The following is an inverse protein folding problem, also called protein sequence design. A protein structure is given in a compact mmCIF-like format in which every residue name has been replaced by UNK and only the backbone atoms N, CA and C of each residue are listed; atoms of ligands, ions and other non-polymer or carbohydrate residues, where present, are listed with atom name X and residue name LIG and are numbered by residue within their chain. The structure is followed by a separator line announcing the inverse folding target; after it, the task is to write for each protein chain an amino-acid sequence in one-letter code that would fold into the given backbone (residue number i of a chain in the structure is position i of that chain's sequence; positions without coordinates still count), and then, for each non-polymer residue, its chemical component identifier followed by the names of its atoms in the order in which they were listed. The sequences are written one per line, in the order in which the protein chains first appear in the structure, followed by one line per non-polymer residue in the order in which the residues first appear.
data_IF_221571001741
#
_entry.id   IF_221571001741
#
_cell.length_a   1.000
_cell.length_b   1.000
_cell.length_c   1.000
_cell.angle_alpha   90.00
_cell.angle_beta   90.00
_cell.angle_gamma   90.00
#
_symmetry.space_group_name_H-M   'P 1'
#
loop_
_entity.id
_entity.type
_entity.pdbx_description
1 polymer ?
#
# COMPACT_ATOMS: atom_id res chain seq x y z
N UNK A 1 11.59 -25.52 -18.97
CA UNK A 1 10.72 -24.28 -18.44
C UNK A 1 11.92 -23.20 -18.28
N UNK A 2 11.99 -22.24 -19.19
CA UNK A 2 13.09 -21.01 -18.75
C UNK A 2 12.67 -19.52 -18.08
N UNK A 3 13.73 -19.53 -16.81
CA UNK A 3 13.84 -18.92 -15.97
C UNK A 3 15.01 -17.74 -16.05
N UNK A 4 14.08 -16.19 -15.90
CA UNK A 4 15.32 -15.58 -16.51
C UNK A 4 15.65 -15.01 -15.14
N UNK A 5 16.97 -15.63 -14.52
CA UNK A 5 17.41 -14.91 -13.54
C UNK A 5 17.71 -13.53 -13.47
N UNK A 6 18.01 -13.06 -14.33
CA UNK A 6 18.30 -11.75 -14.31
C UNK A 6 17.10 -10.53 -14.16
N UNK A 7 16.31 -10.75 -14.85
CA UNK A 7 14.75 -10.55 -14.12
C UNK A 7 14.75 -10.87 -12.75
N UNK A 8 14.65 -11.67 -12.28
CA UNK A 8 14.53 -11.58 -10.67
C UNK A 8 15.67 -11.11 -9.68
N UNK A 9 16.76 -11.11 -10.44
CA UNK A 9 17.81 -9.57 -9.80
C UNK A 9 17.67 -8.80 -10.02
N UNK A 10 16.98 -8.46 -11.08
CA UNK A 10 16.37 -6.94 -11.38
C UNK A 10 15.36 -6.24 -10.16
N UNK A 11 14.55 -7.31 -9.94
CA UNK A 11 12.88 -7.00 -8.75
C UNK A 11 14.17 -6.82 -7.34
N UNK A 12 14.93 -7.42 -6.99
CA UNK A 12 15.66 -7.29 -5.95
C UNK A 12 16.28 -5.91 -5.67
N UNK A 13 17.00 -5.46 -7.07
CA UNK A 13 18.26 -4.35 -6.89
C UNK A 13 17.13 -3.11 -6.75
N UNK A 14 16.12 -3.26 -7.65
CA UNK A 14 15.08 -1.83 -7.69
C UNK A 14 14.64 -1.54 -6.05
N UNK A 15 14.39 -2.82 -5.36
CA UNK A 15 13.89 -2.92 -4.29
C UNK A 15 14.72 -2.34 -3.35
N UNK A 16 15.92 -2.91 -3.57
CA UNK A 16 17.02 -1.96 -2.32
C UNK A 16 16.93 -0.91 -2.45
N UNK A 17 17.18 0.08 -4.29
CA UNK A 17 17.67 1.14 -4.66
C UNK A 17 15.99 1.82 -3.86
N UNK A 18 14.79 1.54 -3.75
CA UNK A 18 13.55 1.93 -3.60
C UNK A 18 13.88 2.16 -1.55
N UNK A 19 14.32 1.01 -1.15
CA UNK A 19 14.37 1.01 0.57
C UNK A 19 15.74 2.40 0.22
N UNK A 20 16.57 2.36 0.00
CA UNK A 20 17.69 3.76 0.46
C UNK A 20 17.03 4.75 0.12
N UNK A 21 16.22 5.25 -1.35
CA UNK A 21 15.36 6.23 -1.06
C UNK A 21 14.80 6.74 -0.40
N UNK A 22 13.86 5.90 0.16
CA UNK A 22 12.86 5.79 1.19
C UNK A 22 13.70 6.50 2.46
N UNK A 23 14.59 5.54 3.11
CA UNK A 23 15.65 6.15 4.08
C UNK A 23 16.36 7.23 4.17
N UNK A 24 16.66 7.65 2.49
CA UNK A 24 17.44 9.37 2.66
C UNK A 24 16.25 10.27 2.15
N UNK A 25 14.94 10.09 1.87
CA UNK A 25 13.97 11.37 1.76
C UNK A 25 13.40 11.04 3.65
N UNK A 26 13.34 9.93 4.58
CA UNK A 26 12.75 10.40 5.97
C UNK A 26 14.68 10.88 6.74
N UNK A 27 15.27 10.72 6.40
CA UNK A 27 16.51 11.14 7.06
C UNK A 27 16.69 12.81 6.94
N UNK A 28 15.81 12.80 5.13
CA UNK A 28 16.29 14.41 4.68
C UNK A 28 15.01 15.07 5.84
N UNK A 29 13.86 14.46 5.63
CA UNK A 29 12.60 15.27 6.77
C UNK A 29 12.92 15.63 7.78
N UNK A 30 13.85 14.45 8.53
CA UNK A 30 14.33 14.78 10.12
C UNK A 30 15.31 15.80 10.00
N UNK A 31 16.25 16.00 9.37
CA UNK A 31 17.33 16.61 9.29
C UNK A 31 16.64 18.28 8.89
N UNK A 32 15.90 18.57 8.08
CA UNK A 32 14.97 19.39 8.03
C UNK A 32 14.06 20.16 8.95
N UNK A 33 13.37 19.27 9.70
CA UNK A 33 12.30 19.62 11.11
C UNK A 33 13.87 20.14 11.75
N UNK A 34 14.93 19.61 12.01
CA UNK A 34 15.88 19.50 12.95
C UNK A 34 16.58 21.04 12.62
N UNK A 35 16.93 21.19 11.53
CA UNK A 35 17.20 22.73 10.98
C UNK A 35 16.60 23.74 10.96
N UNK A 36 15.07 23.53 11.04
CA UNK A 36 13.67 24.58 11.34
C UNK A 36 13.33 24.42 12.57
N UNK A 37 13.92 23.80 13.41
CA UNK A 37 13.55 23.96 14.56
C UNK A 37 14.22 24.83 15.94
N UNK A 38 13.49 26.18 16.03
CA UNK A 38 14.09 26.56 16.77
C UNK A 38 14.06 26.68 18.77
N UNK A 39 15.13 26.01 19.17
CA UNK A 39 15.08 25.49 20.97
C UNK A 39 14.74 26.77 21.66
N UNK A 40 15.20 28.26 21.46
CA UNK A 40 14.82 29.20 22.12
C UNK A 40 13.09 29.15 21.93
N UNK A 41 12.58 29.71 20.78
CA UNK A 41 11.47 29.49 20.64
C UNK A 41 10.44 28.73 21.52
N UNK A 42 10.52 27.28 21.32
CA UNK A 42 9.77 26.36 21.58
C UNK A 42 9.96 26.55 23.00
N UNK A 43 11.73 26.78 24.25
CA UNK A 43 11.27 26.66 25.38
C UNK A 43 10.16 27.63 25.91
N UNK A 44 10.67 28.72 25.38
CA UNK A 44 9.59 30.12 25.77
C UNK A 44 8.35 29.56 25.62
N UNK A 45 7.59 29.09 24.19
CA UNK A 45 6.58 29.05 24.68
C UNK A 45 6.30 27.70 25.79
N UNK A 46 6.77 26.90 25.65
CA UNK A 46 6.79 25.25 27.03
C UNK A 46 6.66 26.34 27.83
N UNK A 47 7.61 27.23 28.52
CA UNK A 47 7.45 27.31 29.58
C UNK A 47 5.98 28.61 29.81
N UNK A 48 5.79 29.18 29.21
CA UNK A 48 5.07 29.94 29.15
C UNK A 48 3.60 29.37 29.44
N UNK A 49 3.32 27.92 28.27
CA UNK A 49 2.30 27.66 28.48
C UNK A 49 2.28 26.45 29.74
N UNK A 50 3.39 26.18 30.59
CA UNK A 50 2.99 25.62 31.63
C UNK A 50 2.65 26.59 33.19
N UNK A 51 3.29 28.19 32.74
CA UNK A 51 2.81 29.21 33.47
C UNK A 51 1.15 29.37 33.11
N UNK A 52 0.73 29.10 32.57
CA UNK A 52 -1.21 29.14 31.86
C UNK A 52 -1.71 28.22 32.22
N UNK A 53 -1.17 26.72 32.49
CA UNK A 53 -1.61 25.42 32.95
C UNK A 53 -1.43 25.85 34.45
N UNK A 54 -0.63 26.59 35.62
CA UNK A 54 -0.43 26.56 36.68
C UNK A 54 -1.88 27.26 36.71
N UNK A 55 -2.08 29.18 36.20
CA UNK A 55 -3.43 29.58 36.58
C UNK A 55 -3.83 28.99 36.32
N UNK A 56 -4.44 28.42 35.16
CA UNK A 56 -5.62 27.37 34.81
C UNK A 56 -5.92 26.35 36.05
N UNK A 57 -4.86 25.21 36.31
CA UNK A 57 -5.40 24.67 37.97
C UNK A 57 -5.66 25.24 38.73
N UNK A 58 -4.82 26.61 39.77
CA UNK A 58 -5.44 27.35 40.39
C UNK A 58 -6.53 27.91 40.42
N UNK A 59 -7.27 28.23 39.21
CA UNK A 59 -8.67 28.97 38.73
C UNK A 59 -9.28 27.79 39.07
N UNK A 60 -9.65 26.37 38.51
CA UNK A 60 -10.08 25.34 39.00
C UNK A 60 -10.34 25.13 40.08
N UNK A 61 -9.46 25.05 40.92
CA UNK A 61 -9.64 25.20 42.67
C UNK A 61 -10.50 25.58 43.26
N UNK A 62 -10.56 27.16 42.74
CA UNK A 62 -11.47 28.34 43.65
C UNK A 62 -12.88 27.84 42.79
N UNK A 63 -12.91 27.51 41.89
CA UNK A 63 -14.40 26.92 41.13
C UNK A 63 -14.75 25.97 41.34
N UNK A 64 -13.78 24.67 41.26
CA UNK A 64 -14.28 23.70 42.66
C UNK A 64 -14.88 23.95 43.86
N UNK A 65 -14.05 24.79 44.66
CA UNK A 65 -14.65 25.05 46.04
C UNK A 65 -15.91 25.87 46.05
N UNK A 66 -16.05 26.95 44.92
CA UNK A 66 -17.45 27.73 45.00
C UNK A 66 -18.50 26.99 44.60
N UNK A 67 -18.06 25.71 43.48
CA UNK A 67 -19.20 24.58 43.27
C UNK A 67 -19.76 24.03 44.69
N UNK A 68 -18.81 23.18 45.18
CA UNK A 68 -18.75 22.71 46.68
C UNK A 68 -19.15 23.62 48.00
N UNK A 69 -19.02 25.31 47.77
CA UNK A 69 -19.70 26.06 48.57
C UNK A 69 -21.46 26.01 48.12
N UNK A 70 -21.61 26.36 47.06
CA UNK A 70 -23.01 26.74 46.32
C UNK A 70 -23.87 25.09 46.54
N UNK A 71 -22.93 24.00 46.43
CA UNK A 71 -23.80 23.06 46.33
C UNK A 71 -23.82 22.72 47.83
N UNK A 72 -23.57 22.72 48.78
CA UNK A 72 -23.64 22.83 50.31
C UNK A 72 -25.20 24.17 50.89
N UNK A 73 -24.50 25.11 49.99
CA UNK A 73 -25.86 26.36 50.49
C UNK A 73 -26.99 25.59 49.69
N UNK A 74 -27.13 25.09 48.31
CA UNK A 74 -28.53 24.28 48.01
C UNK A 74 -29.10 23.65 48.41
N UNK A 75 -28.27 22.79 48.91
CA UNK A 75 -28.88 21.80 49.83
C UNK A 75 -29.63 22.30 51.26
N UNK A 76 -28.75 22.94 52.14
CA UNK A 76 -29.82 23.82 52.80
C UNK A 76 -31.12 24.26 52.59
N UNK A 77 -30.65 25.37 51.50
CA UNK A 77 -32.09 25.65 51.20
C UNK A 77 -33.06 24.81 50.76
N UNK A 78 -33.22 23.98 50.02
CA UNK A 78 -33.99 22.48 49.78
C UNK A 78 -34.11 22.39 50.73
N UNK A 79 -33.77 22.07 52.00
CA UNK A 79 -34.32 21.63 53.40
C UNK A 79 -35.23 22.44 53.58
N UNK A 80 -34.58 23.69 53.84
CA UNK A 80 -36.12 24.71 54.10
C UNK A 80 -36.83 24.84 53.45
N UNK A 81 -36.95 24.70 51.97
CA UNK A 81 -38.14 24.72 51.30
C UNK A 81 -39.28 23.82 51.46
N UNK A 82 -38.70 22.44 51.91
CA UNK A 82 -39.35 21.30 52.44
C UNK A 82 -39.75 21.28 53.19
N UNK A 83 -39.65 22.36 54.44
CA UNK A 83 -40.33 22.44 55.83
C UNK A 83 -41.08 22.67 56.15
N UNK A 84 -42.45 21.56 55.75
CA UNK A 84 -44.05 22.15 56.28
C UNK A 84 -44.68 21.03 55.86
N UNK A 85 -45.22 20.28 57.07
CA UNK A 85 -46.44 19.74 57.00
C UNK A 85 -48.30 20.28 56.87
N UNK A 86 -47.50 21.28 56.89
CA UNK A 86 -48.94 22.45 57.28
C UNK A 86 -49.51 22.80 55.78
N UNK A 87 -50.68 22.76 55.75
CA UNK A 87 -51.16 23.37 54.25
C UNK A 87 -50.93 24.91 53.93
N UNK A 88 -50.81 25.64 55.64
CA UNK A 88 -50.97 27.10 55.52
C UNK A 88 -49.24 27.50 54.89
N UNK A 89 -48.54 26.49 55.40
CA UNK A 89 -47.13 26.60 55.35
C UNK A 89 -46.70 26.46 53.65
N UNK A 90 -47.62 25.56 53.11
CA UNK A 90 -47.26 25.22 51.50
C UNK A 90 -47.33 26.84 50.75
N UNK A 91 -48.58 27.75 51.16
CA UNK A 91 -49.06 28.86 50.28
C UNK A 91 -48.42 29.51 51.06
N UNK A 92 -47.74 30.03 51.96
CA UNK A 92 -46.62 30.71 52.94
C UNK A 92 -45.66 31.71 51.84
N UNK A 93 -45.61 33.13 52.27
CA UNK A 93 -44.59 33.86 51.90
C UNK A 93 -42.95 33.06 51.77
N UNK A 94 -43.03 32.77 53.48
CA UNK A 94 -41.50 32.52 53.82
C UNK A 94 -41.15 30.64 52.96
N UNK A 95 -42.14 29.99 52.40
CA UNK A 95 -41.92 28.70 51.67
C UNK A 95 -41.77 29.33 49.78
N UNK A 96 -42.24 30.39 49.68
CA UNK A 96 -42.21 30.93 48.21
C UNK A 96 -40.79 31.63 47.80
N UNK A 97 -40.67 32.45 49.06
CA UNK A 97 -38.97 32.83 49.10
C UNK A 97 -37.69 31.38 49.09
N UNK A 98 -37.79 30.76 50.30
CA UNK A 98 -37.13 29.56 49.79
C UNK A 98 -37.14 28.71 48.48
N UNK A 99 -38.38 28.88 47.86
CA UNK A 99 -38.41 27.80 46.59
C UNK A 99 -37.20 28.67 45.46
N UNK A 100 -37.75 30.22 45.56
CA UNK A 100 -36.58 30.91 44.92
C UNK A 100 -35.62 31.20 44.98
N UNK A 101 -34.56 31.05 46.25
CA UNK A 101 -33.74 30.77 46.80
C UNK A 101 -33.00 29.56 46.27
N UNK A 102 -33.47 28.49 46.37
CA UNK A 102 -33.26 27.25 45.53
C UNK A 102 -33.11 27.44 43.90
N UNK A 103 -34.00 28.13 43.88
CA UNK A 103 -33.67 28.41 42.07
C UNK A 103 -32.69 28.90 41.18
N UNK A 104 -32.34 30.21 42.48
CA UNK A 104 -31.31 31.05 42.08
C UNK A 104 -29.82 30.08 42.49
N UNK A 105 -30.26 29.35 43.29
CA UNK A 105 -29.17 28.62 43.85
C UNK A 105 -28.41 27.70 42.80
N UNK A 106 -29.53 26.78 42.17
CA UNK A 106 -29.21 25.85 41.00
C UNK A 106 -28.83 26.35 39.72
N UNK A 107 -29.40 27.88 39.46
CA UNK A 107 -28.26 28.92 38.61
C UNK A 107 -27.41 29.19 38.46
N UNK A 108 -26.93 29.31 40.13
CA UNK A 108 -25.58 29.85 40.19
C UNK A 108 -24.72 28.79 39.93
N UNK A 109 -25.01 27.23 40.97
CA UNK A 109 -24.38 26.32 40.68
C UNK A 109 -24.11 25.62 39.46
N UNK A 110 -25.13 25.41 38.41
CA UNK A 110 -24.62 25.51 36.85
C UNK A 110 -23.27 26.16 36.17
N UNK A 111 -24.07 27.10 36.48
CA UNK A 111 -22.85 28.62 35.85
C UNK A 111 -21.57 28.14 36.62
N UNK A 112 -21.20 27.49 37.62
CA UNK A 112 -19.78 27.19 38.36
C UNK A 112 -19.51 25.69 37.62
N UNK A 113 -20.45 24.97 37.71
CA UNK A 113 -20.03 23.60 36.67
C UNK A 113 -19.48 24.31 35.41
N UNK A 114 -20.39 24.74 34.44
CA UNK A 114 -20.29 25.00 33.26
C UNK A 114 -18.68 25.58 32.86
N UNK A 115 -18.66 26.60 34.22
CA UNK A 115 -17.59 27.54 33.98
C UNK A 115 -15.95 26.21 34.47
N UNK A 116 -16.58 25.78 35.14
CA UNK A 116 -15.62 24.23 35.71
C UNK A 116 -15.34 23.74 34.32
N UNK A 117 -16.10 23.19 33.26
CA UNK A 117 -16.19 22.31 32.44
C UNK A 117 -14.80 22.98 31.08
N UNK A 118 -15.49 24.26 31.26
CA UNK A 118 -14.61 25.08 30.14
C UNK A 118 -13.26 25.20 30.48
N UNK A 119 -13.07 25.51 31.63
CA UNK A 119 -11.65 25.02 32.29
C UNK A 119 -11.28 24.23 32.14
N UNK A 120 -11.33 23.38 32.83
CA UNK A 120 -11.19 21.67 32.63
C UNK A 120 -10.55 21.43 30.77
N UNK A 121 -11.61 21.89 29.98
CA UNK A 121 -11.29 22.03 28.61
C UNK A 121 -10.03 22.95 27.56
N UNK A 122 -10.01 24.08 28.49
CA UNK A 122 -8.34 24.35 28.05
C UNK A 122 -7.48 23.85 28.85
N UNK A 123 -7.57 23.48 30.03
CA UNK A 123 -6.23 22.81 30.51
C UNK A 123 -6.13 21.92 30.02
N UNK A 124 -6.61 20.90 29.37
CA UNK A 124 -6.56 19.50 28.66
C UNK A 124 -5.93 20.15 27.60
N UNK A 125 -6.39 21.21 26.84
CA UNK A 125 -5.69 21.33 25.08
C UNK A 125 -4.08 21.76 25.27
N UNK A 126 -4.15 22.72 26.94
CA UNK A 126 -3.08 23.16 26.75
C UNK A 126 -1.95 22.34 27.23
N UNK A 127 -2.58 20.86 28.02
CA UNK A 127 -1.23 19.81 28.50
C UNK A 127 -0.77 19.66 27.74
N UNK A 128 -2.11 18.97 26.72
CA UNK A 128 -1.49 18.87 25.62
C UNK A 128 -0.28 18.87 24.20
N UNK A 129 -0.70 20.47 24.43
CA UNK A 129 0.23 21.43 23.88
C UNK A 129 1.72 21.56 24.43
N UNK A 130 2.01 21.15 25.90
CA UNK A 130 2.87 21.74 26.42
C UNK A 130 4.14 19.98 26.28
N UNK A 131 3.12 19.07 26.25
CA UNK A 131 3.23 17.71 26.00
C UNK A 131 4.28 17.43 24.31
N UNK A 132 3.42 18.26 23.47
CA UNK A 132 3.79 18.03 22.26
C UNK A 132 5.13 19.48 21.94
N UNK A 133 5.34 20.02 22.74
CA UNK A 133 6.53 20.91 23.14
C UNK A 133 7.81 20.75 24.09
N UNK A 134 7.27 19.70 24.67
CA UNK A 134 8.58 18.92 25.46
C UNK A 134 8.70 17.44 24.68
N UNK A 135 8.38 17.13 24.17
CA UNK A 135 9.09 15.87 23.39
C UNK A 135 9.91 16.63 22.27
N UNK A 136 9.23 17.80 21.31
CA UNK A 136 9.83 18.09 20.15
C UNK A 136 11.38 18.68 21.30
N UNK A 137 11.33 19.49 22.13
CA UNK A 137 12.50 19.84 22.62
C UNK A 137 13.47 18.45 23.16
N UNK A 138 12.63 17.50 23.58
CA UNK A 138 13.66 16.59 23.95
C UNK A 138 13.91 15.88 22.63
N UNK A 139 13.40 15.47 21.64
CA UNK A 139 13.78 14.85 19.88
C UNK A 139 14.80 16.03 19.34
N UNK A 140 15.05 17.47 19.68
CA UNK A 140 16.01 17.97 19.18
C UNK A 140 17.35 17.37 19.83
N UNK A 141 17.20 17.41 21.33
CA UNK A 141 18.41 17.50 22.43
C UNK A 141 19.14 15.94 22.16
N UNK A 142 18.05 15.06 21.43
CA UNK A 142 18.78 13.77 21.17
C UNK A 142 19.37 13.46 19.65
N UNK A 143 19.01 14.73 18.87
CA UNK A 143 18.80 14.28 17.32
C UNK A 143 20.80 14.84 16.79
N UNK A 144 21.63 13.58 16.54
CA UNK A 144 22.63 13.91 15.98
C UNK A 144 22.39 14.21 14.55
N UNK A 145 22.55 15.48 14.12
CA UNK A 145 22.88 15.86 12.71
C UNK A 145 24.00 15.74 12.43
N UNK A 146 25.05 15.17 12.17
CA UNK A 146 26.12 15.35 11.91
C UNK A 146 26.07 13.36 11.61
N UNK A 147 25.56 12.31 12.30
CA UNK A 147 25.09 11.01 11.93
C UNK A 147 23.86 11.03 11.08
N UNK A 148 23.07 11.75 11.21
CA UNK A 148 22.33 11.83 10.34
C UNK A 148 22.79 11.97 8.89
N UNK A 149 23.12 13.52 8.26
CA UNK A 149 24.28 13.69 7.87
C UNK A 149 24.92 12.62 6.72
N UNK A 150 25.60 11.30 7.56
CA UNK A 150 27.00 10.85 7.38
C UNK A 150 25.90 9.60 6.38
N UNK A 151 24.77 9.44 7.32
CA UNK A 151 23.76 8.14 6.72
C UNK A 151 22.76 8.42 5.86
N UNK A 152 22.83 9.62 5.41
CA UNK A 152 22.48 10.47 4.19
C UNK A 152 23.21 9.87 2.94
N UNK A 153 24.64 10.23 3.18
CA UNK A 153 25.65 10.19 2.00
C UNK A 153 26.28 9.01 1.98
N UNK A 154 25.76 8.05 2.89
CA UNK A 154 26.14 6.79 2.94
C UNK A 154 25.13 6.14 1.94
N UNK A 155 23.75 6.25 2.11
CA UNK A 155 22.78 6.05 1.27
C UNK A 155 22.84 6.72 -0.14
N UNK A 156 22.95 7.55 0.09
CA UNK A 156 23.28 8.11 -1.60
C UNK A 156 24.54 7.14 -1.79
N UNK A 157 25.63 6.73 -1.42
CA UNK A 157 26.61 6.48 -2.21
C UNK A 157 26.16 4.72 -2.95
N UNK A 158 25.41 4.27 -1.96
CA UNK A 158 24.91 2.99 -1.77
C UNK A 158 24.15 3.11 -3.24
N UNK A 159 23.16 4.14 -3.29
CA UNK A 159 22.29 4.38 -4.27
C UNK A 159 22.87 4.51 -5.77
N UNK A 160 24.11 5.23 -5.78
CA UNK A 160 25.00 5.39 -6.82
C UNK A 160 25.90 4.07 -7.30
N UNK A 161 26.17 3.43 -6.30
CA UNK A 161 26.72 2.22 -6.95
C UNK A 161 25.48 0.84 -7.43
N UNK A 162 24.21 1.05 -7.26
CA UNK A 162 23.30 0.51 -7.53
C UNK A 162 22.61 0.60 -8.90
N UNK A 163 22.60 2.18 -9.43
CA UNK A 163 21.70 2.25 -10.30
C UNK A 163 22.90 1.87 -11.64
N UNK A 164 23.84 1.76 -12.11
CA UNK A 164 24.74 1.24 -12.85
C UNK A 164 24.75 -0.43 -13.13
N UNK A 165 24.43 -0.83 -11.84
CA UNK A 165 24.36 -2.47 -11.81
C UNK A 165 23.23 -2.49 -12.28
N UNK A 166 22.03 -2.13 -12.09
CA UNK A 166 20.09 -1.94 -12.20
C UNK A 166 20.23 -2.26 -13.53
N UNK A 167 21.06 -0.96 -14.15
CA UNK A 167 20.72 -0.71 -15.76
C UNK A 167 21.25 -1.99 -16.56
N UNK A 168 22.70 -2.52 -16.22
CA UNK A 168 23.49 -3.42 -16.44
C UNK A 168 22.97 -4.64 -16.89
N UNK A 169 22.18 -5.19 -15.53
CA UNK A 169 21.21 -6.18 -15.26
C UNK A 169 19.76 -6.13 -16.12
N UNK A 170 19.40 -4.76 -16.15
CA UNK A 170 18.31 -4.58 -17.06
C UNK A 170 18.56 -4.74 -18.82
N UNK A 171 19.90 -4.19 -19.08
CA UNK A 171 20.04 -4.80 -20.48
C UNK A 171 20.40 -6.46 -20.30
N UNK A 172 21.50 -7.17 -19.57
CA UNK A 172 21.59 -8.25 -19.92
C UNK A 172 19.80 -9.10 -19.65
N UNK A 173 19.19 -8.77 -19.02
CA UNK A 173 17.57 -9.45 -18.81
C UNK A 173 16.85 -9.20 -20.12
N UNK A 174 17.03 -7.95 -21.04
CA UNK A 174 16.20 -7.74 -21.96
C UNK A 174 16.98 -8.64 -23.24
N UNK A 175 18.01 -8.78 -23.58
CA UNK A 175 18.83 -9.58 -24.13
C UNK A 175 18.53 -10.97 -24.07
N UNK A 176 18.89 -11.68 -22.77
CA UNK A 176 18.32 -12.90 -22.94
C UNK A 176 17.05 -13.47 -22.68
N UNK A 177 15.88 -12.47 -22.71
CA UNK A 177 14.50 -12.89 -23.29
C UNK A 177 14.25 -12.94 -24.52
N UNK A 178 14.88 -11.61 -25.47
CA UNK A 178 15.44 -11.58 -26.75
C UNK A 178 15.20 -12.56 -27.38
N UNK A 179 16.69 -13.17 -26.90
CA UNK A 179 17.62 -14.67 -27.39
C UNK A 179 16.14 -16.20 -26.87
N UNK A 180 15.68 -16.29 -25.75
CA UNK A 180 15.11 -16.69 -25.92
C UNK A 180 13.72 -16.86 -26.58
N UNK A 181 13.21 -15.64 -27.01
CA UNK A 181 11.97 -15.61 -27.80
C UNK A 181 12.35 -15.80 -29.07
N UNK A 182 13.75 -15.52 -29.77
CA UNK A 182 13.83 -16.10 -31.02
C UNK A 182 13.86 -17.59 -31.19
N UNK A 183 14.62 -18.14 -30.14
CA UNK A 183 14.75 -19.58 -30.02
C UNK A 183 13.20 -20.64 -29.82
N UNK A 184 12.45 -19.68 -29.26
CA UNK A 184 11.20 -20.00 -29.27
C UNK A 184 10.58 -20.50 -30.31
N UNK A 185 10.60 -18.67 -31.12
CA UNK A 185 9.55 -18.63 -32.39
C UNK A 185 10.32 -19.71 -33.64
N UNK A 186 11.68 -20.13 -33.39
CA UNK A 186 11.84 -20.74 -34.31
C UNK A 186 11.58 -22.02 -33.60
N UNK A 187 12.10 -22.66 -32.73
CA UNK A 187 11.32 -23.83 -32.26
C UNK A 187 10.01 -24.61 -32.52
N UNK A 188 8.86 -23.39 -32.27
CA UNK A 188 7.43 -23.06 -32.63
C UNK A 188 6.93 -23.63 -34.20
N UNK A 189 8.54 -22.98 -34.65
CA UNK A 189 7.89 -22.91 -36.33
C UNK A 189 8.30 -24.71 -36.99
N UNK A 190 8.88 -24.98 -36.56
CA UNK A 190 9.60 -26.28 -36.89
C UNK A 190 8.81 -27.42 -36.13
N UNK A 191 7.60 -27.22 -35.05
CA UNK A 191 6.92 -28.15 -34.46
C UNK A 191 5.83 -27.62 -35.40
N UNK A 192 5.34 -26.16 -35.96
CA UNK A 192 4.44 -26.24 -36.91
C UNK A 192 4.72 -27.19 -38.15
N UNK A 193 5.91 -27.16 -38.76
CA UNK A 193 6.14 -27.53 -39.67
C UNK A 193 6.17 -29.24 -39.98
N UNK A 194 6.53 -29.30 -38.55
CA UNK A 194 6.70 -31.04 -38.48
C UNK A 194 5.05 -31.38 -38.46
N UNK A 195 4.31 -30.62 -37.91
CA UNK A 195 2.51 -30.77 -37.65
C UNK A 195 2.17 -31.31 -39.32
N UNK A 196 2.37 -30.23 -40.23
CA UNK A 196 1.77 -29.90 -42.18
C UNK A 196 2.66 -30.95 -42.12
N UNK A 197 3.43 -31.65 -41.84
CA UNK A 197 3.99 -32.78 -42.87
C UNK A 197 3.86 -34.13 -42.28
N UNK A 198 3.75 -33.72 -41.17
CA UNK A 198 2.97 -35.46 -40.52
C UNK A 198 1.32 -35.64 -41.12
N UNK A 199 0.72 -34.68 -41.30
CA UNK A 199 -0.67 -34.41 -42.40
C UNK A 199 -0.46 -35.01 -43.35
N UNK A 200 0.15 -34.66 -44.06
CA UNK A 200 0.71 -34.69 -45.55
C UNK A 200 0.85 -35.90 -46.01
N UNK A 201 1.60 -36.59 -44.71
CA UNK A 201 1.97 -37.87 -44.66
C UNK A 201 0.63 -39.14 -44.53
N UNK A 202 0.16 -38.73 -43.66
CA UNK A 202 -1.01 -39.67 -43.08
C UNK A 202 -1.90 -39.45 -44.30
N UNK A 203 -1.93 -38.19 -45.06
CA UNK A 203 -3.29 -37.95 -46.38
C UNK A 203 -2.55 -39.17 -47.49
N UNK A 204 -1.21 -38.69 -47.89
CA UNK A 204 -0.14 -39.54 -48.54
C UNK A 204 -0.74 -41.24 -48.64
N UNK A 205 -0.47 -41.49 -47.27
CA UNK A 205 -0.75 -42.89 -46.71
C UNK A 205 -1.92 -43.29 -47.44
N UNK A 206 -3.58 -42.16 -47.03
CA UNK A 206 -4.56 -42.68 -47.60
C UNK A 206 -4.78 -42.94 -48.97
N UNK A 207 -3.70 -42.24 -49.83
CA UNK A 207 -3.92 -42.08 -51.13
C UNK A 207 -2.88 -43.77 -51.69
N UNK A 208 -2.15 -43.52 -51.31
CA UNK A 208 -1.44 -45.49 -51.65
C UNK A 208 -2.28 -46.34 -51.04
N UNK A 209 -2.69 -46.46 -50.01
CA UNK A 209 -3.92 -47.19 -49.63
C UNK A 209 -5.20 -47.44 -50.73
N UNK A 210 -5.01 -46.11 -51.31
CA UNK A 210 -6.43 -46.08 -52.21
C UNK A 210 -5.40 -46.94 -53.61
N UNK A 211 -4.89 -46.48 -53.86
CA UNK A 211 -4.18 -47.14 -54.77
C UNK A 211 -3.93 -48.51 -54.82
N UNK A 212 -3.60 -48.90 -53.82
CA UNK A 212 -3.23 -50.55 -53.26
C UNK A 212 -4.78 -51.33 -53.98
N UNK A 213 -5.92 -50.94 -53.04
CA UNK A 213 -7.11 -51.16 -53.47
C UNK A 213 -8.04 -50.63 -54.64
N UNK A 214 -7.37 -50.14 -55.56
CA UNK A 214 -7.84 -49.58 -56.82
C UNK A 214 -7.92 -51.06 -57.80
N UNK A 215 -9.37 -51.64 -58.08
CA UNK A 215 -9.48 -52.78 -58.87
C UNK A 215 -8.77 -52.24 -60.37
N UNK A 216 -9.11 -51.49 -60.95
CA UNK A 216 -9.24 -50.62 -62.55
C UNK A 216 -8.02 -49.48 -62.77
N UNK A 217 -7.53 -49.21 -64.44
CA UNK A 217 -6.58 -48.40 -64.58
C UNK A 217 -7.38 -47.15 -64.44
N UNK A 218 -8.70 -46.80 -64.60
CA UNK A 218 -9.31 -45.77 -64.58
C UNK A 218 -9.26 -45.37 -63.20
N UNK A 219 -9.74 -45.91 -62.21
CA UNK A 219 -9.96 -45.89 -60.83
C UNK A 219 -8.01 -45.33 -60.19
N UNK A 220 -6.89 -45.79 -60.61
CA UNK A 220 -5.67 -45.60 -59.83
C UNK A 220 -5.10 -44.33 -61.03
N UNK A 221 -5.93 -43.92 -62.13
CA UNK A 221 -5.59 -42.79 -62.64
C UNK A 221 -6.77 -41.55 -62.14
N UNK A 222 -7.38 -41.62 -61.94
CA UNK A 222 -8.30 -40.92 -61.09
C UNK A 222 -7.75 -40.52 -59.90
N UNK A 223 -7.17 -41.33 -59.08
CA UNK A 223 -6.19 -41.22 -57.34
C UNK A 223 -4.84 -40.59 -57.70
N UNK A 224 -4.05 -40.95 -58.87
CA UNK A 224 -3.04 -40.08 -59.20
C UNK A 224 -3.21 -38.45 -59.92
N UNK A 225 -4.58 -38.38 -60.26
CA UNK A 225 -4.84 -36.88 -60.85
C UNK A 225 -5.56 -36.10 -59.35
N UNK A 226 -6.08 -36.68 -58.17
CA UNK A 226 -6.50 -36.64 -56.75
C UNK A 226 -5.58 -36.23 -56.06
N UNK A 227 -4.02 -36.82 -56.34
CA UNK A 227 -3.13 -36.92 -55.55
C UNK A 227 -1.60 -35.60 -56.06
N UNK A 228 -2.20 -35.54 -57.20
CA UNK A 228 -1.52 -34.43 -57.90
C UNK A 228 -2.26 -33.17 -57.97
N UNK A 229 -3.71 -33.02 -57.73
CA UNK A 229 -4.66 -31.87 -57.35
C UNK A 229 -4.23 -31.29 -55.53
N UNK A 230 -4.10 -32.24 -54.85
CA UNK A 230 -4.00 -32.18 -53.62
C UNK A 230 -2.39 -31.74 -53.12
N UNK A 231 -1.69 -32.45 -53.50
CA UNK A 231 -0.02 -32.23 -53.24
C UNK A 231 0.51 -31.04 -54.41
N UNK A 232 -0.16 -31.08 -55.74
CA UNK A 232 0.14 -30.13 -57.15
C UNK A 232 1.24 -30.89 -58.12
N UNK A 233 1.67 -29.81 -58.59
CA UNK A 233 2.21 -30.48 -59.91
C UNK A 233 3.20 -31.69 -60.36
N UNK A 234 2.85 -32.08 -60.86
CA UNK A 234 4.33 -33.56 -60.77
C UNK A 234 4.23 -34.40 -59.06
N UNK A 235 3.72 -34.00 -58.19
CA UNK A 235 3.10 -35.21 -57.04
C UNK A 235 2.16 -36.29 -57.31
N UNK A 236 2.12 -36.44 -58.67
CA UNK A 236 0.90 -37.25 -58.71
C UNK A 236 1.03 -39.08 -58.41
N UNK A 237 2.22 -39.13 -58.00
CA UNK A 237 2.56 -40.59 -56.87
C UNK A 237 3.00 -40.37 -55.55
N UNK A 238 1.89 -40.95 -55.13
CA UNK A 238 1.50 -40.52 -53.50
C UNK A 238 3.06 -41.48 -52.61
N UNK A 239 3.52 -42.66 -53.17
CA UNK A 239 5.10 -43.35 -52.62
C UNK A 239 6.01 -42.29 -53.27
N UNK A 240 6.02 -41.49 -54.04
CA UNK A 240 7.05 -40.55 -54.22
C UNK A 240 6.64 -39.20 -53.05
N UNK A 241 5.64 -38.29 -52.57
CA UNK A 241 5.29 -37.68 -51.85
C UNK A 241 5.47 -38.73 -50.72
N UNK A 242 5.37 -39.84 -50.07
CA UNK A 242 5.96 -40.40 -48.52
C UNK A 242 6.85 -40.19 -48.81
N UNK A 243 8.07 -40.45 -49.50
CA UNK A 243 9.48 -40.47 -49.80
C UNK A 243 9.90 -39.15 -49.33
N UNK A 244 9.37 -37.82 -50.22
CA UNK A 244 10.00 -36.79 -49.77
C UNK A 244 9.72 -36.02 -48.31
N UNK A 245 8.55 -36.45 -48.03
CA UNK A 245 7.59 -36.40 -46.51
C UNK A 245 8.50 -37.14 -45.29
N UNK A 246 8.53 -38.10 -45.88
CA UNK A 246 9.64 -39.15 -44.36
C UNK A 246 11.03 -38.75 -44.64
N UNK A 247 11.15 -38.22 -45.51
CA UNK A 247 12.88 -37.40 -45.39
C UNK A 247 12.71 -36.24 -45.08
N UNK A 248 12.06 -35.26 -44.72
CA UNK A 248 11.52 -33.62 -44.81
C UNK A 248 11.27 -33.80 -42.87
N UNK A 249 10.20 -34.75 -42.92
CA UNK A 249 9.90 -35.60 -41.10
C UNK A 249 11.17 -35.36 -40.47
N UNK A 250 12.16 -36.77 -41.35
CA UNK A 250 13.57 -36.94 -40.25
C UNK A 250 14.18 -35.68 -39.91
N UNK A 251 14.28 -34.86 -41.31
CA UNK A 251 14.98 -33.61 -41.18
C UNK A 251 14.68 -32.53 -39.87
N UNK A 252 13.29 -32.63 -39.78
CA UNK A 252 12.60 -31.55 -38.81
C UNK A 252 12.63 -32.48 -37.32
N UNK A 253 12.57 -32.86 -37.28
CA UNK A 253 12.72 -34.12 -35.88
C UNK A 253 13.94 -34.29 -35.49
N UNK A 254 15.31 -33.92 -35.97
CA UNK A 254 16.52 -33.66 -35.58
C UNK A 254 16.98 -32.21 -34.92
N UNK A 255 16.06 -31.39 -35.39
CA UNK A 255 16.39 -29.88 -34.60
C UNK A 255 15.18 -29.83 -33.82
N UNK A 256 13.99 -30.63 -33.53
CA UNK A 256 13.35 -30.59 -32.29
C UNK A 256 13.79 -31.56 -30.94
N UNK A 257 14.69 -32.37 -31.70
CA UNK A 257 15.40 -33.42 -30.55
C UNK A 257 16.59 -32.99 -29.74
#
# INVERSE_FOLDING_TARGET
MYNNQHADRLVILERQAKQAEAKIRRLRTDLNWFERFDLEINRNEFTKTQRENQILRDQLVKIENSCQSASTELSKAEVEAKLGWSPIYWFSSTRNVAVRQVATMRERLSLFEDREEEVKSQLSKNEQAAQRLSDGIRDYLRFNSLQTKIAIAKHDDELQKLQPIIEETRVASAHWEAVAGAVFRNWKSVCDELGSVNQDIAEAEYFDEQLSSASTSYERAGIHHNCELHFGPGQSSPRQVLKDRYYRQRKLRRVVS
#
